data_IF_871530534274
#
_entry.id   IF_871530534274
#
_cell.length_a   1.000
_cell.length_b   1.000
_cell.length_c   1.000
_cell.angle_alpha   90.00
_cell.angle_beta   90.00
_cell.angle_gamma   90.00
#
_symmetry.space_group_name_H-M   'P 1'
#
loop_
_entity.id
_entity.type
_entity.pdbx_description
1 polymer ?
#
# COMPACT_ATOMS: atom_id res chain seq x y z
N UNK A 1 -6.24 39.34 7.32
CA UNK A 1 -5.40 38.46 6.98
C UNK A 1 -4.17 37.80 7.88
N UNK A 2 -4.64 36.91 8.54
CA UNK A 2 -3.82 36.16 8.69
C UNK A 2 -2.44 36.09 8.29
N UNK A 3 -1.19 36.17 8.54
CA UNK A 3 0.15 35.81 8.70
C UNK A 3 0.77 34.77 10.07
N UNK A 4 0.66 33.71 8.90
CA UNK A 4 1.44 32.26 10.05
C UNK A 4 3.19 33.24 9.67
N UNK A 5 4.08 32.94 10.67
CA UNK A 5 5.10 33.08 11.04
C UNK A 5 5.86 31.89 10.30
N UNK A 6 7.25 32.13 10.32
CA UNK A 6 7.90 30.97 9.05
C UNK A 6 8.23 29.47 10.27
N UNK A 7 8.16 30.07 11.49
CA UNK A 7 8.45 29.00 12.69
C UNK A 7 6.67 28.24 13.06
N UNK A 8 5.73 28.87 12.74
CA UNK A 8 4.51 28.16 13.18
C UNK A 8 4.40 26.64 12.62
N UNK A 9 4.61 26.30 11.47
CA UNK A 9 4.28 24.60 11.30
C UNK A 9 5.41 23.62 12.05
N UNK A 10 6.68 24.04 12.15
CA UNK A 10 8.13 23.66 13.17
C UNK A 10 7.41 23.43 14.61
N UNK A 11 6.62 24.58 14.73
CA UNK A 11 5.93 24.39 16.51
C UNK A 11 4.88 23.53 16.38
N UNK A 12 3.81 23.78 15.18
CA UNK A 12 3.18 22.85 15.61
C UNK A 12 3.23 21.29 15.23
N UNK A 13 4.23 20.81 14.66
CA UNK A 13 4.68 19.55 14.13
C UNK A 13 5.25 19.17 15.72
N UNK A 14 5.78 19.99 16.18
CA UNK A 14 6.61 19.36 17.76
C UNK A 14 5.31 19.35 18.76
N UNK A 15 4.20 20.30 18.82
CA UNK A 15 3.10 20.10 19.36
C UNK A 15 2.65 18.63 19.48
N UNK A 16 1.85 18.31 17.77
CA UNK A 16 1.38 17.99 17.67
C UNK A 16 2.14 16.26 18.08
N UNK A 17 3.01 16.06 17.94
CA UNK A 17 3.90 14.95 17.94
C UNK A 17 3.54 14.58 19.62
N UNK A 18 4.04 15.45 20.39
CA UNK A 18 4.00 15.65 21.84
C UNK A 18 2.96 15.20 22.33
N UNK A 19 1.68 15.74 21.79
CA UNK A 19 -0.09 15.33 22.05
C UNK A 19 -0.19 13.86 21.65
N UNK A 20 0.64 13.60 20.88
CA UNK A 20 0.08 12.10 20.07
C UNK A 20 1.02 10.76 20.81
N UNK A 21 2.44 11.40 21.46
CA UNK A 21 2.65 10.43 22.39
C UNK A 21 4.09 10.26 21.39
N UNK A 22 4.28 10.54 20.64
CA UNK A 22 5.23 10.12 19.03
C UNK A 22 6.56 10.93 20.07
N UNK A 23 7.39 10.24 19.19
CA UNK A 23 9.27 10.71 19.97
C UNK A 23 9.38 11.62 18.63
N UNK A 24 10.00 12.60 19.14
CA UNK A 24 9.96 13.87 17.91
C UNK A 24 11.28 13.35 16.61
N UNK A 25 10.74 13.54 15.64
CA UNK A 25 11.27 13.10 14.31
C UNK A 25 10.98 14.35 13.20
N UNK A 26 11.90 14.41 12.37
CA UNK A 26 11.75 15.33 11.71
C UNK A 26 10.13 14.82 10.55
N UNK A 27 10.13 16.27 9.74
CA UNK A 27 8.87 16.15 9.41
C UNK A 27 8.83 15.51 8.00
N UNK A 28 10.00 15.55 7.37
CA UNK A 28 10.32 14.52 6.47
C UNK A 28 10.25 12.93 6.27
N UNK A 29 10.01 12.32 7.64
CA UNK A 29 9.77 10.78 7.56
C UNK A 29 8.69 11.11 7.37
N UNK A 30 7.72 11.54 8.15
CA UNK A 30 6.04 11.44 7.27
C UNK A 30 6.05 10.82 5.74
N UNK A 31 6.52 11.84 5.25
CA UNK A 31 6.60 11.36 3.92
C UNK A 31 6.97 10.02 3.00
N UNK A 32 7.94 9.93 4.05
CA UNK A 32 8.13 7.62 4.08
C UNK A 32 7.23 6.67 4.41
N UNK A 33 7.08 7.12 5.74
CA UNK A 33 5.72 6.99 6.34
C UNK A 33 4.28 6.38 5.29
N UNK A 34 3.87 8.02 4.55
CA UNK A 34 2.77 7.64 3.34
C UNK A 34 3.13 7.01 1.79
N UNK A 35 4.51 7.25 1.72
CA UNK A 35 4.43 6.27 0.40
C UNK A 35 4.62 4.57 0.81
N UNK A 36 5.10 4.18 1.96
CA UNK A 36 5.13 2.79 2.67
C UNK A 36 3.75 2.41 2.84
N UNK A 37 3.11 3.36 3.41
CA UNK A 37 1.67 2.48 3.67
C UNK A 37 0.78 2.54 2.44
N UNK A 38 1.03 3.52 0.94
CA UNK A 38 0.48 3.74 -0.26
C UNK A 38 0.74 2.39 -0.65
N UNK A 39 2.03 1.68 -0.94
CA UNK A 39 2.33 0.75 -1.16
C UNK A 39 2.20 -0.09 -0.91
N UNK A 40 2.24 -0.23 0.43
CA UNK A 40 1.15 -1.56 1.24
C UNK A 40 0.07 -1.87 0.57
N UNK A 41 -0.91 -0.55 0.78
CA UNK A 41 -2.13 -0.61 0.31
C UNK A 41 -2.38 -0.88 -1.74
N UNK A 42 -1.50 -1.68 -2.35
CA UNK A 42 -0.87 -1.35 -3.48
C UNK A 42 -1.20 -0.10 -4.24
N UNK A 43 -1.45 0.99 -4.10
CA UNK A 43 -1.14 1.75 -4.73
C UNK A 43 0.39 2.24 -5.97
N UNK A 44 -0.18 2.82 -7.04
CA UNK A 44 0.44 2.86 -8.42
C UNK A 44 1.60 3.85 -7.81
N UNK A 45 3.07 3.58 -7.94
CA UNK A 45 4.27 4.55 -7.44
C UNK A 45 4.22 5.65 -8.11
N UNK A 46 3.39 5.90 -9.68
CA UNK A 46 3.63 6.83 -10.17
C UNK A 46 2.50 7.74 -9.77
N UNK A 47 1.24 7.73 -8.74
CA UNK A 47 0.23 8.28 -8.52
C UNK A 47 0.91 9.16 -7.16
N UNK A 48 2.04 7.88 -6.20
CA UNK A 48 2.64 8.61 -5.03
C UNK A 48 3.38 9.69 -5.48
N UNK A 49 4.19 9.00 -6.51
CA UNK A 49 5.24 10.46 -7.01
C UNK A 49 4.47 11.64 -7.39
N UNK A 50 3.62 11.78 -7.69
CA UNK A 50 3.03 13.02 -8.20
C UNK A 50 1.94 13.32 -6.70
N UNK A 51 1.86 12.60 -5.83
CA UNK A 51 0.85 13.11 -4.44
C UNK A 51 2.16 13.94 -3.71
N UNK A 52 3.47 13.62 -3.84
CA UNK A 52 4.48 14.08 -2.82
C UNK A 52 5.48 15.40 -3.70
N UNK A 53 5.08 15.53 -5.00
CA UNK A 53 5.45 16.22 -5.66
C UNK A 53 7.07 16.12 -6.18
N UNK A 54 6.85 14.68 -6.36
CA UNK A 54 8.48 14.53 -7.30
C UNK A 54 7.82 15.00 -8.56
N UNK A 55 8.96 15.36 -9.21
CA UNK A 55 9.01 15.35 -10.88
C UNK A 55 8.83 14.01 -11.56
N UNK A 56 9.82 13.06 -11.06
CA UNK A 56 9.85 11.57 -11.26
C UNK A 56 9.84 10.55 -10.58
N UNK A 57 9.53 9.55 -11.05
CA UNK A 57 9.05 8.30 -9.83
C UNK A 57 9.88 7.69 -9.75
N UNK A 58 11.15 7.51 -10.73
CA UNK A 58 12.23 6.91 -10.03
C UNK A 58 12.48 6.92 -9.11
N UNK A 59 12.62 7.65 -7.93
CA UNK A 59 12.83 7.91 -6.80
C UNK A 59 12.08 7.38 -5.92
N UNK A 60 10.76 7.07 -6.14
CA UNK A 60 9.97 6.34 -5.56
C UNK A 60 10.00 4.52 -5.72
N UNK A 61 10.43 4.10 -6.81
CA UNK A 61 10.83 3.21 -7.18
C UNK A 61 12.19 2.65 -7.15
N UNK A 62 13.60 3.29 -6.87
CA UNK A 62 14.50 3.10 -6.52
C UNK A 62 14.99 3.15 -4.92
N UNK A 63 13.77 3.63 -4.24
CA UNK A 63 13.64 3.26 -2.74
C UNK A 63 12.90 2.68 -1.80
N UNK A 64 11.90 2.10 -2.72
CA UNK A 64 10.75 1.23 -2.12
C UNK A 64 10.72 -0.21 -3.23
N UNK A 65 11.58 -0.33 -4.11
CA UNK A 65 11.58 -1.43 -4.78
C UNK A 65 12.04 -2.86 -4.17
N UNK A 66 12.51 -3.06 -2.87
CA UNK A 66 12.56 -3.94 -2.28
C UNK A 66 11.42 -4.45 -1.18
N UNK A 67 10.96 -3.29 -0.97
CA UNK A 67 9.28 -3.45 -0.61
C UNK A 67 8.33 -4.11 -1.15
N UNK A 68 8.06 -3.81 -2.35
CA UNK A 68 7.34 -3.66 -3.49
C UNK A 68 7.54 -5.52 -4.22
N UNK A 69 8.70 -5.41 -4.20
CA UNK A 69 9.38 -6.96 -4.16
C UNK A 69 8.45 -8.44 -3.61
N UNK A 70 8.40 -7.98 -2.06
CA UNK A 70 8.13 -8.95 -0.93
C UNK A 70 6.41 -8.41 -1.01
N UNK A 71 5.55 -7.57 -1.37
CA UNK A 71 4.71 -7.85 -1.88
C UNK A 71 3.74 -8.36 -2.78
N UNK A 72 4.39 -9.33 -3.58
CA UNK A 72 4.54 -9.58 -4.96
C UNK A 72 3.97 -11.39 -4.66
N UNK A 73 4.94 -11.71 -3.41
CA UNK A 73 4.59 -12.82 -2.95
C UNK A 73 3.04 -13.76 -2.88
N UNK A 74 2.12 -12.74 -2.75
CA UNK A 74 0.34 -13.14 -2.51
C UNK A 74 -0.18 -12.76 -3.46
N UNK A 75 0.51 -12.18 -4.63
CA UNK A 75 -0.16 -11.83 -5.71
C UNK A 75 -1.00 -12.81 -6.17
N UNK A 76 -1.09 -14.19 -7.03
CA UNK A 76 -1.42 -14.85 -7.54
C UNK A 76 -2.31 -15.60 -6.64
N UNK A 77 -2.64 -15.67 -5.13
CA UNK A 77 -3.45 -15.82 -4.14
C UNK A 77 -4.46 -15.03 -4.10
N UNK A 78 -4.51 -13.53 -4.51
CA UNK A 78 -5.33 -12.54 -4.50
C UNK A 78 -5.97 -12.50 -5.76
N UNK A 79 -4.97 -13.04 -6.65
CA UNK A 79 -5.95 -12.98 -8.29
C UNK A 79 -6.46 -14.14 -8.24
N UNK A 80 -6.58 -15.28 -7.66
CA UNK A 80 -7.38 -16.59 -7.64
C UNK A 80 -8.66 -16.36 -6.79
N UNK A 81 -8.65 -15.60 -5.56
CA UNK A 81 -9.62 -15.67 -4.70
C UNK A 81 -10.30 -14.34 -5.88
N UNK A 82 -10.32 -13.36 -6.18
CA UNK A 82 -10.61 -12.44 -6.76
C UNK A 82 -11.52 -13.45 -7.84
N UNK A 83 -11.04 -13.99 -9.15
CA UNK A 83 -11.58 -14.49 -10.05
C UNK A 83 -12.29 -15.62 -9.81
N UNK A 84 -12.05 -16.71 -8.67
CA UNK A 84 -12.80 -17.82 -7.90
C UNK A 84 -14.10 -17.06 -7.47
N UNK A 85 -14.28 -15.82 -6.91
CA UNK A 85 -15.68 -14.97 -6.30
C UNK A 85 -16.46 -14.89 -7.21
N UNK A 86 -16.09 -14.49 -8.72
CA UNK A 86 -17.06 -14.37 -9.85
C UNK A 86 -16.89 -15.23 -10.62
N UNK A 87 -16.38 -16.42 -10.75
CA UNK A 87 -17.07 -17.78 -11.55
C UNK A 87 -18.27 -18.27 -11.07
N UNK A 88 -19.33 -18.61 -11.62
CA UNK A 88 -20.48 -19.50 -11.25
C UNK A 88 -20.11 -20.87 -10.61
N UNK A 89 -20.98 -21.26 -9.72
CA UNK A 89 -20.63 -21.91 -8.61
C UNK A 89 -20.57 -23.25 -9.71
N UNK A 90 -19.48 -24.17 -9.62
CA UNK A 90 -18.92 -25.44 -10.11
C UNK A 90 -19.75 -26.16 -10.94
N UNK A 91 -19.73 -26.48 -12.16
CA UNK A 91 -20.94 -27.89 -12.21
C UNK A 91 -20.39 -28.92 -11.36
N UNK A 92 -21.50 -29.37 -10.63
CA UNK A 92 -22.02 -30.37 -9.87
C UNK A 92 -20.98 -31.75 -10.34
N UNK A 93 -20.00 -32.71 -10.31
CA UNK A 93 -19.51 -33.18 -10.56
C UNK A 93 -20.35 -34.70 -10.56
N UNK A 94 -20.78 -35.28 -11.89
CA UNK A 94 -21.26 -36.37 -11.38
C UNK A 94 -20.38 -37.54 -11.02
N UNK A 95 -20.78 -38.01 -10.12
CA UNK A 95 -19.79 -39.06 -9.19
C UNK A 95 -20.27 -40.32 -10.17
N UNK A 96 -19.67 -40.47 -10.94
CA UNK A 96 -19.64 -41.99 -11.92
C UNK A 96 -19.24 -42.85 -10.85
N UNK A 97 -19.92 -43.39 -10.20
CA UNK A 97 -19.84 -44.88 -9.41
C UNK A 97 -19.49 -46.00 -10.45
N UNK A 98 -18.25 -46.17 -11.32
CA UNK A 98 -17.79 -47.12 -11.68
C UNK A 98 -17.55 -48.46 -11.05
N UNK A 99 -19.07 -48.56 -11.03
CA UNK A 99 -18.89 -50.33 -9.79
C UNK A 99 -18.31 -51.30 -11.46
N UNK A 100 -17.00 -51.30 -11.28
CA UNK A 100 -16.16 -52.68 -12.25
C UNK A 100 -17.02 -53.49 -11.92
N UNK A 101 -17.58 -54.32 -12.90
CA UNK A 101 -18.60 -55.75 -12.80
C UNK A 101 -17.69 -56.85 -13.23
N UNK A 102 -17.01 -57.84 -12.80
CA UNK A 102 -16.34 -59.03 -13.23
C UNK A 102 -17.12 -59.59 -13.99
#
# INVERSE_FOLDING_TARGET
MGYFSKNAISYGWKQGLRRAGIRERHPYQSRHTYACWSLSAGANPSFIATQMGHEDFRRVYVVYAKWIGDMDKDQVTIITNRITTGLPPSRPQSVTNTKKCL
#
